data_IF_610733244198
#
_entry.id   IF_610733244198
#
_cell.length_a   1.000
_cell.length_b   1.000
_cell.length_c   1.000
_cell.angle_alpha   90.00
_cell.angle_beta   90.00
_cell.angle_gamma   90.00
#
_symmetry.space_group_name_H-M   'P 1'
#
loop_
_entity.id
_entity.type
_entity.pdbx_description
1 polymer ?
#
# COMPACT_ATOMS: atom_id res chain seq x y z
N UNK A 1 -15.89 11.62 -9.79
CA UNK A 1 -15.47 11.94 -8.63
C UNK A 1 -13.92 11.13 -8.75
N UNK A 2 -12.95 11.71 -8.12
CA UNK A 2 -11.54 11.27 -8.23
C UNK A 2 -11.08 9.54 -8.00
N UNK A 3 -9.80 9.41 -8.28
CA UNK A 3 -8.80 7.82 -7.97
C UNK A 3 -9.01 8.03 -6.37
N UNK A 4 -9.11 8.75 -5.27
CA UNK A 4 -8.90 8.44 -3.90
C UNK A 4 -10.39 7.71 -3.78
N UNK A 5 -11.57 8.63 -4.16
CA UNK A 5 -12.79 8.16 -4.25
C UNK A 5 -13.30 6.58 -4.23
N UNK A 6 -12.63 6.49 -6.00
CA UNK A 6 -12.78 5.11 -5.90
C UNK A 6 -11.58 4.05 -5.24
N UNK A 7 -10.69 4.14 -5.03
CA UNK A 7 -9.78 3.75 -3.81
C UNK A 7 -10.88 3.22 -2.45
N UNK A 8 -11.33 4.07 -1.96
CA UNK A 8 -12.33 4.24 -0.71
C UNK A 8 -13.86 2.98 -0.80
N UNK A 9 -13.96 3.21 -2.54
CA UNK A 9 -15.55 2.53 -2.92
C UNK A 9 -14.56 1.00 -2.77
N UNK A 10 -13.53 0.49 -2.68
CA UNK A 10 -13.27 -0.55 -3.61
C UNK A 10 -12.80 -1.27 -1.68
N UNK A 11 -12.08 -0.56 -0.77
CA UNK A 11 -11.96 -0.71 0.62
C UNK A 11 -13.15 -0.95 1.11
N UNK A 12 -14.36 -0.26 0.58
CA UNK A 12 -15.83 -0.84 1.17
C UNK A 12 -16.08 -1.74 0.65
N UNK A 13 -15.95 -1.95 -0.45
CA UNK A 13 -17.04 -3.44 -1.51
C UNK A 13 -16.42 -4.25 -0.37
N UNK A 14 -15.34 -4.65 0.33
CA UNK A 14 -15.02 -5.53 0.80
C UNK A 14 -15.82 -5.98 2.35
N UNK A 15 -15.90 -4.93 2.80
CA UNK A 15 -16.25 -5.07 4.27
C UNK A 15 -16.56 -3.18 4.80
N UNK A 16 -17.46 -3.09 5.61
CA UNK A 16 -18.07 -1.94 6.28
C UNK A 16 -17.39 -1.70 7.33
N UNK A 17 -16.60 -0.91 7.23
CA UNK A 17 -16.03 -0.06 8.00
C UNK A 17 -15.64 1.65 8.24
N UNK A 18 -14.83 1.73 9.70
CA UNK A 18 -14.91 3.42 9.88
C UNK A 18 -13.35 4.05 9.07
N UNK A 19 -13.53 5.58 8.79
CA UNK A 19 -13.00 6.16 8.07
C UNK A 19 -11.25 5.70 8.61
N UNK A 20 -10.72 5.45 9.84
CA UNK A 20 -9.55 5.67 10.60
C UNK A 20 -8.94 4.12 9.79
N UNK A 21 -10.15 3.08 9.83
CA UNK A 21 -9.69 1.57 8.96
C UNK A 21 -9.51 1.67 8.05
N UNK A 22 -9.79 2.49 6.96
CA UNK A 22 -10.19 2.60 5.78
C UNK A 22 -8.63 3.21 5.55
N UNK A 23 -7.84 4.55 6.11
CA UNK A 23 -6.48 4.65 6.24
C UNK A 23 -5.96 3.58 6.43
N UNK A 24 -5.75 2.78 7.79
CA UNK A 24 -4.84 1.30 7.63
C UNK A 24 -5.01 0.75 6.46
N UNK A 25 -6.10 0.76 6.11
CA UNK A 25 -6.27 -0.52 4.98
C UNK A 25 -5.06 0.06 3.76
N UNK A 26 -6.16 1.10 3.20
CA UNK A 26 -5.16 1.98 2.34
C UNK A 26 -3.74 2.03 2.17
N UNK A 27 -3.40 2.13 3.59
CA UNK A 27 -1.33 2.37 3.58
C UNK A 27 -0.97 1.48 3.08
N UNK A 28 -1.89 0.23 2.42
CA UNK A 28 -0.91 -0.71 2.08
C UNK A 28 -0.28 -0.34 0.64
N UNK A 29 -0.88 0.52 -0.20
CA UNK A 29 -0.99 0.82 -1.17
C UNK A 29 -1.27 2.48 -1.92
N UNK A 30 -1.71 3.19 -0.65
CA UNK A 30 -2.30 4.49 -1.17
C UNK A 30 -2.11 5.10 0.05
N UNK A 31 -1.19 6.34 -0.13
CA UNK A 31 -0.57 7.46 0.78
C UNK A 31 -2.09 8.53 0.87
N UNK A 32 -2.57 8.46 1.83
CA UNK A 32 -3.69 9.73 1.81
C UNK A 32 -3.44 10.39 3.52
N UNK A 33 -3.74 11.67 3.57
CA UNK A 33 -4.15 11.94 4.85
C UNK A 33 -5.53 12.19 5.49
N UNK A 34 -5.69 11.83 6.77
CA UNK A 34 -6.73 11.86 7.22
C UNK A 34 -8.17 12.64 6.78
N UNK A 35 -7.83 13.88 7.28
CA UNK A 35 -8.26 14.93 6.22
C UNK A 35 -9.09 14.66 4.84
N UNK A 36 -8.19 14.35 4.22
CA UNK A 36 -8.27 14.13 2.57
C UNK A 36 -10.03 12.63 2.44
N UNK A 37 -9.11 12.39 3.82
CA UNK A 37 -10.10 10.47 3.64
C UNK A 37 -11.67 11.13 4.14
N UNK A 38 -11.83 11.62 5.16
CA UNK A 38 -13.05 12.20 5.70
C UNK A 38 -14.03 13.26 4.87
N UNK A 39 -13.19 14.26 3.74
CA UNK A 39 -13.72 15.14 3.39
C UNK A 39 -14.33 14.33 1.57
N UNK A 40 -13.42 13.34 1.30
CA UNK A 40 -13.93 12.69 0.11
C UNK A 40 -14.96 11.72 0.58
N UNK A 41 -15.07 11.31 1.82
CA UNK A 41 -16.04 10.03 2.40
C UNK A 41 -17.69 11.16 2.78
N UNK A 42 -17.44 12.38 3.02
CA UNK A 42 -18.46 13.12 3.59
C UNK A 42 -19.31 13.76 2.07
N UNK A 43 -18.48 13.45 0.63
CA UNK A 43 -18.70 14.13 -0.19
C UNK A 43 -19.36 12.82 -0.89
N UNK A 44 -19.08 11.82 -1.01
CA UNK A 44 -19.62 10.45 -1.13
C UNK A 44 -21.02 9.65 -0.65
N UNK A 45 -21.01 10.27 0.33
CA UNK A 45 -22.32 10.31 1.33
C UNK A 45 -23.35 11.03 0.81
N UNK A 46 -23.06 11.91 0.38
CA UNK A 46 -23.54 13.56 0.00
C UNK A 46 -24.63 13.18 -1.52
N UNK A 47 -23.61 12.41 -2.20
CA UNK A 47 -23.81 12.09 -3.51
C UNK A 47 -24.32 10.79 -3.50
N UNK A 48 -25.02 10.10 -2.74
CA UNK A 48 -25.16 8.94 -2.35
C UNK A 48 -24.48 7.70 -2.48
N UNK A 49 -23.40 7.36 -3.04
CA UNK A 49 -22.46 6.53 -3.29
C UNK A 49 -21.95 5.55 -1.86
N UNK A 50 -22.01 6.41 -1.00
CA UNK A 50 -22.27 5.45 0.71
C UNK A 50 -22.90 6.43 1.31
N UNK A 51 -23.48 5.17 2.36
CA UNK A 51 -24.04 5.49 3.94
C UNK A 51 -23.02 5.61 5.10
N UNK A 52 -24.06 5.63 6.07
CA UNK A 52 -23.29 5.17 6.86
C UNK A 52 -24.42 5.01 8.23
N UNK A 53 -23.83 4.29 9.04
CA UNK A 53 -24.19 3.80 10.72
C UNK A 53 -23.35 4.24 11.51
N UNK A 54 -24.16 4.94 12.62
CA UNK A 54 -23.19 4.82 14.19
C UNK A 54 -23.56 3.75 14.73
N UNK A 55 -21.75 3.42 15.22
CA UNK A 55 -21.54 2.54 16.08
C UNK A 55 -22.08 2.60 17.35
N UNK A 56 -22.88 1.50 17.85
CA UNK A 56 -23.48 2.04 19.43
C UNK A 56 -23.25 2.08 19.95
N UNK A 57 -21.77 1.49 20.27
CA UNK A 57 -21.06 1.11 21.45
C UNK A 57 -19.69 2.82 21.10
N UNK A 58 -19.36 3.24 20.27
CA UNK A 58 -18.23 4.14 20.13
C UNK A 58 -18.43 5.04 19.23
N UNK A 59 -19.78 5.14 18.74
CA UNK A 59 -20.34 6.31 18.35
C UNK A 59 -19.36 6.79 16.79
N UNK A 60 -18.74 5.84 16.40
CA UNK A 60 -17.61 6.03 15.20
C UNK A 60 -18.70 5.80 13.93
N UNK A 61 -18.50 6.37 13.13
CA UNK A 61 -19.20 6.62 11.67
C UNK A 61 -18.83 5.23 11.09
N UNK A 62 -19.67 3.89 10.86
CA UNK A 62 -19.09 3.04 10.07
C UNK A 62 -19.96 3.45 8.48
N UNK A 63 -19.13 3.19 8.11
CA UNK A 63 -19.60 3.46 6.45
C UNK A 63 -19.69 2.23 5.38
N UNK A 64 -20.48 2.33 4.78
CA UNK A 64 -21.21 1.06 3.57
C UNK A 64 -21.25 1.77 2.59
N UNK A 65 -21.40 0.96 1.56
CA UNK A 65 -21.51 1.19 -0.15
C UNK A 65 -23.48 0.73 -0.61
N UNK A 66 -23.71 1.61 -0.92
CA UNK A 66 -25.02 2.07 -1.99
C UNK A 66 -24.73 0.67 -3.03
N UNK A 67 -26.11 0.39 -3.55
CA UNK A 67 -25.75 0.26 -4.63
C UNK A 67 -25.67 0.77 -6.00
N UNK A 68 -25.44 2.10 -5.96
CA UNK A 68 -24.91 3.09 -7.02
C UNK A 68 -23.36 3.31 -6.53
N UNK A 69 -22.98 3.03 -5.39
CA UNK A 69 -21.49 2.93 -4.77
C UNK A 69 -20.98 1.54 -5.70
N UNK A 70 -21.48 0.75 -5.39
CA UNK A 70 -21.22 -1.21 -5.80
C UNK A 70 -21.42 -0.77 -7.69
N UNK A 71 -21.94 -0.27 -8.10
CA UNK A 71 -22.17 -0.06 -9.65
C UNK A 71 -20.88 1.11 -10.49
N UNK A 72 -20.34 1.99 -9.36
CA UNK A 72 -19.69 3.26 -9.66
C UNK A 72 -18.33 1.92 -9.60
N UNK A 73 -18.07 1.09 -8.37
CA UNK A 73 -16.42 0.39 -9.01
C UNK A 73 -16.88 -0.64 -9.88
N UNK A 74 -17.91 -1.37 -10.06
CA UNK A 74 -17.91 -2.17 -11.39
C UNK A 74 -17.37 -1.55 -12.49
N UNK A 75 -17.92 -0.52 -13.12
CA UNK A 75 -17.56 0.28 -13.95
C UNK A 75 -16.63 0.72 -14.02
N UNK A 76 -15.75 1.28 -13.10
CA UNK A 76 -14.44 1.94 -12.77
C UNK A 76 -13.07 1.02 -12.78
N UNK A 77 -13.54 -0.39 -12.51
CA UNK A 77 -12.63 -1.71 -12.57
C UNK A 77 -12.72 -1.81 -14.22
N UNK A 78 -13.04 -1.91 -14.98
CA UNK A 78 -12.82 -1.95 -16.60
C UNK A 78 -12.11 -0.60 -17.13
N UNK A 79 -12.18 0.06 -16.65
CA UNK A 79 -11.35 1.46 -17.36
C UNK A 79 -10.04 1.20 -17.25
N UNK A 80 -9.20 2.65 -18.04
CA UNK A 80 -7.59 1.40 -17.97
C UNK A 80 -7.28 1.96 -17.21
N UNK A 81 -6.22 1.20 -16.42
CA UNK A 81 -5.30 1.95 -15.42
C UNK A 81 -3.84 2.85 -15.52
N UNK A 82 -3.98 4.07 -15.35
CA UNK A 82 -2.82 4.27 -15.22
C UNK A 82 -1.42 4.31 -15.18
N UNK A 83 -0.89 4.72 -15.95
CA UNK A 83 1.17 4.21 -15.61
C UNK A 83 1.16 5.01 -14.44
N UNK A 84 2.02 3.79 -13.53
CA UNK A 84 2.58 4.19 -12.22
C UNK A 84 3.86 5.55 -12.40
N UNK A 85 3.20 6.44 -11.51
CA UNK A 85 4.29 7.12 -11.04
C UNK A 85 5.09 6.97 -10.42
N UNK A 86 6.44 6.94 -10.38
CA UNK A 86 7.58 6.80 -9.38
C UNK A 86 8.66 7.89 -9.16
N UNK A 87 8.38 8.37 -8.05
CA UNK A 87 8.89 9.29 -7.29
C UNK A 87 10.19 9.37 -6.87
N UNK A 88 11.40 8.61 -6.73
CA UNK A 88 12.15 8.47 -5.55
C UNK A 88 13.55 9.30 -5.78
N UNK A 89 13.64 9.78 -4.35
CA UNK A 89 14.78 10.62 -3.93
C UNK A 89 16.17 10.10 -4.14
N UNK A 90 16.25 9.19 -3.30
CA UNK A 90 17.26 8.05 -3.24
C UNK A 90 17.79 7.85 -5.29
N UNK A 91 17.44 7.64 -6.14
CA UNK A 91 17.60 6.88 -7.23
C UNK A 91 18.44 8.46 -7.94
N UNK A 92 18.17 9.86 -7.44
CA UNK A 92 18.39 11.12 -7.90
C UNK A 92 19.59 11.17 -7.08
N UNK A 93 20.19 10.29 -6.22
CA UNK A 93 21.12 10.58 -4.70
C UNK A 93 21.95 9.62 -5.90
N UNK A 94 21.75 8.47 -6.42
CA UNK A 94 22.30 7.21 -7.16
C UNK A 94 22.86 7.92 -8.21
N UNK A 95 22.27 8.73 -9.10
CA UNK A 95 22.53 9.24 -10.25
C UNK A 95 24.04 9.75 -10.53
N UNK A 96 24.55 10.40 -8.88
CA UNK A 96 25.63 11.23 -8.99
C UNK A 96 26.58 10.56 -7.77
N UNK A 97 26.61 9.37 -7.64
CA UNK A 97 27.10 8.49 -6.98
C UNK A 97 28.43 8.08 -7.21
N UNK A 98 29.01 8.39 -8.01
CA UNK A 98 30.76 8.54 -8.77
C UNK A 98 31.30 9.50 -8.18
N UNK A 99 30.81 10.83 -7.64
CA UNK A 99 31.19 12.19 -6.75
C UNK A 99 30.75 11.79 -5.33
N UNK A 100 30.30 10.74 -5.26
CA UNK A 100 30.12 10.77 -3.41
C UNK A 100 31.46 10.36 -2.44
N UNK A 101 31.91 10.51 -1.48
CA UNK A 101 32.96 9.83 -0.83
C UNK A 101 32.34 8.80 -0.19
N UNK A 102 32.80 7.50 0.18
CA UNK A 102 32.44 6.06 0.52
C UNK A 102 32.09 6.10 1.41
N UNK A 103 32.37 6.91 2.46
CA UNK A 103 30.98 6.90 3.76
C UNK A 103 30.14 7.80 3.69
N UNK A 104 29.81 8.58 2.54
CA UNK A 104 28.59 8.84 2.21
C UNK A 104 27.44 7.84 1.41
N UNK A 105 28.49 7.71 0.26
CA UNK A 105 27.52 6.03 -0.02
C UNK A 105 27.13 4.95 1.00
N UNK A 106 27.93 4.66 1.71
CA UNK A 106 27.66 3.51 2.38
C UNK A 106 26.17 4.52 3.78
N UNK A 107 26.39 5.41 3.99
CA UNK A 107 25.25 5.46 4.57
C UNK A 107 24.03 5.70 3.71
N UNK A 108 24.22 6.17 2.34
CA UNK A 108 23.31 6.13 1.39
C UNK A 108 22.45 4.78 1.56
N UNK A 109 23.32 3.72 1.39
CA UNK A 109 22.59 2.02 1.47
C UNK A 109 21.94 1.74 2.46
N UNK A 110 22.60 2.22 3.74
CA UNK A 110 22.42 1.50 4.88
C UNK A 110 21.09 2.54 5.26
N UNK A 111 20.80 3.49 4.94
CA UNK A 111 19.53 3.77 5.01
C UNK A 111 18.55 3.46 4.24
N UNK A 112 18.73 2.94 2.80
CA UNK A 112 17.70 2.51 1.98
C UNK A 112 17.66 1.01 2.61
N UNK A 113 18.51 0.73 3.07
CA UNK A 113 18.12 -1.19 3.53
C UNK A 113 17.29 -0.93 4.77
N UNK A 114 17.82 0.22 5.75
CA UNK A 114 16.91 0.31 6.70
C UNK A 114 15.83 0.44 6.68
N UNK A 115 15.03 1.62 5.93
CA UNK A 115 13.41 1.87 5.63
C UNK A 115 12.88 0.34 4.76
N UNK A 116 13.78 -0.60 4.17
CA UNK A 116 13.08 -1.62 3.55
C UNK A 116 13.12 -2.83 4.36
N UNK A 117 13.70 -3.20 5.44
CA UNK A 117 13.98 -4.03 6.01
C UNK A 117 12.68 -3.73 7.65
N UNK A 118 12.72 -2.59 7.42
CA UNK A 118 11.30 -1.95 8.42
C UNK A 118 9.74 -1.97 8.23
N UNK A 119 10.18 -2.16 6.59
CA UNK A 119 9.05 -2.55 5.99
C UNK A 119 8.66 -4.19 5.69
N UNK A 120 9.72 -4.70 5.58
CA UNK A 120 9.81 -5.89 5.58
C UNK A 120 9.04 -6.35 6.67
N UNK A 121 9.50 -6.14 8.04
CA UNK A 121 8.98 -6.53 9.24
C UNK A 121 7.79 -5.96 9.23
N UNK A 122 6.91 -5.04 9.26
CA UNK A 122 5.70 -5.11 8.79
C UNK A 122 5.04 -5.45 7.98
N UNK A 123 5.30 -5.96 6.87
CA UNK A 123 4.71 -6.90 5.95
C UNK A 123 4.88 -8.26 6.39
N UNK A 124 6.06 -8.84 6.67
CA UNK A 124 5.76 -10.54 7.27
C UNK A 124 4.65 -11.21 7.97
N UNK A 125 3.82 -10.32 9.18
CA UNK A 125 2.97 -10.69 10.17
C UNK A 125 1.79 -11.30 9.53
N UNK A 126 1.84 -10.01 8.29
CA UNK A 126 0.25 -10.08 7.83
C UNK A 126 0.46 -11.08 6.64
N UNK A 127 1.48 -11.31 5.82
CA UNK A 127 1.27 -12.06 5.23
C UNK A 127 1.31 -13.48 5.24
N UNK A 128 2.06 -14.45 6.62
CA UNK A 128 2.11 -15.52 7.57
C UNK A 128 0.68 -15.44 7.48
N UNK A 129 -0.08 -14.24 8.54
CA UNK A 129 -1.64 -14.21 8.48
C UNK A 129 -2.24 -14.86 7.36
N UNK A 130 -2.14 -14.46 6.31
CA UNK A 130 -3.01 -14.91 5.17
C UNK A 130 -2.67 -16.35 4.25
N UNK A 131 -1.84 -16.67 3.92
CA UNK A 131 -0.97 -17.88 4.02
C UNK A 131 -1.60 -18.80 4.72
N UNK A 132 -1.81 -18.32 6.23
CA UNK A 132 -2.35 -19.51 7.23
C UNK A 132 -3.84 -19.43 6.46
N UNK A 133 -4.19 -18.31 6.38
CA UNK A 133 -6.04 -18.19 5.99
C UNK A 133 -5.81 -19.02 4.27
N UNK A 134 -4.98 -19.09 3.30
CA UNK A 134 -5.04 -19.74 2.35
C UNK A 134 -4.75 -21.19 2.51
N UNK A 135 -4.31 -22.01 3.42
CA UNK A 135 -4.17 -23.16 3.94
C UNK A 135 -5.25 -23.92 4.79
N UNK A 136 -5.88 -23.07 4.94
CA UNK A 136 -6.91 -23.32 5.90
C UNK A 136 -8.51 -23.60 4.68
N UNK A 137 -8.59 -25.29 4.85
CA UNK A 137 -10.16 -25.82 3.74
C UNK A 137 -10.92 -25.05 4.43
N UNK A 138 -11.18 -24.94 5.82
CA UNK A 138 -12.79 -24.49 6.45
C UNK A 138 -12.78 -22.92 6.36
N UNK A 139 -11.65 -22.35 6.05
CA UNK A 139 -11.86 -21.07 6.01
C UNK A 139 -11.93 -20.00 4.42
N UNK A 140 -12.61 -21.05 3.31
CA UNK A 140 -12.64 -20.77 1.84
C UNK A 140 -12.62 -19.13 1.54
N UNK A 141 -14.55 -18.43 2.54
CA UNK A 141 -14.72 -17.61 2.12
C UNK A 141 -14.16 -16.59 2.56
N UNK A 142 -13.37 -16.40 3.96
CA UNK A 142 -12.26 -15.30 4.40
C UNK A 142 -11.39 -15.47 3.38
N UNK A 143 -10.63 -16.36 2.54
CA UNK A 143 -9.68 -16.53 1.80
C UNK A 143 -10.40 -15.54 0.56
N UNK A 144 -11.30 -16.14 0.54
CA UNK A 144 -11.89 -15.36 -1.21
C UNK A 144 -11.83 -13.55 -0.50
N UNK A 145 -12.43 -13.45 0.69
CA UNK A 145 -12.56 -11.94 0.55
C UNK A 145 -11.65 -11.28 0.68
N UNK A 146 -9.87 -12.17 1.50
CA UNK A 146 -8.51 -11.38 1.45
C UNK A 146 -8.00 -11.72 0.56
N UNK A 147 -8.58 -12.00 -1.01
CA UNK A 147 -7.28 -12.66 -2.13
C UNK A 147 -6.89 -11.54 -2.13
N UNK A 148 -7.08 -10.12 -2.45
CA UNK A 148 -7.00 -9.07 -3.11
C UNK A 148 -5.87 -8.42 -2.02
N UNK A 149 -6.17 -8.65 -0.66
CA UNK A 149 -5.37 -7.52 0.18
C UNK A 149 -4.01 -8.80 0.31
N UNK A 150 -3.78 -10.08 -0.20
CA UNK A 150 -2.89 -11.14 -0.47
C UNK A 150 -2.27 -10.83 -0.99
N UNK A 151 -2.61 -10.50 -2.35
CA UNK A 151 -2.02 -10.05 -3.78
C UNK A 151 -0.65 -9.08 -3.48
N UNK A 152 -1.54 -7.88 -2.69
CA UNK A 152 -0.96 -6.54 -2.50
C UNK A 152 -0.07 -6.60 -1.28
N UNK A 153 0.18 -7.20 -0.35
CA UNK A 153 0.92 -7.27 1.20
C UNK A 153 1.97 -8.66 -0.03
N UNK A 154 1.76 -9.58 -0.30
CA UNK A 154 2.81 -10.17 -1.33
C UNK A 154 3.87 -9.75 -1.85
N UNK A 155 2.75 -8.59 -3.15
CA UNK A 155 3.65 -7.51 -3.97
C UNK A 155 5.08 -6.62 -3.35
N UNK A 156 4.26 -6.18 -2.18
CA UNK A 156 5.14 -5.05 -1.25
C UNK A 156 6.17 -6.18 -0.70
N UNK A 157 5.71 -7.02 -0.22
CA UNK A 157 7.35 -8.53 0.28
C UNK A 157 8.04 -8.43 -0.59
N UNK A 158 7.80 -9.10 -1.79
CA UNK A 158 8.59 -8.94 -3.05
C UNK A 158 9.35 -7.89 -3.12
N UNK A 159 8.84 -6.44 -3.32
CA UNK A 159 9.64 -5.48 -3.63
C UNK A 159 10.50 -5.22 -2.63
N UNK A 160 10.37 -5.54 -1.42
CA UNK A 160 11.18 -5.50 -0.05
C UNK A 160 12.54 -5.77 -0.21
N UNK A 161 12.16 -7.26 -0.66
CA UNK A 161 13.67 -8.51 -1.17
C UNK A 161 13.87 -7.96 -2.22
N UNK A 162 13.40 -7.43 -3.13
CA UNK A 162 14.34 -7.01 -4.58
C UNK A 162 15.04 -5.93 -4.13
N UNK A 163 14.63 -4.85 -3.32
CA UNK A 163 15.05 -3.86 -3.27
C UNK A 163 16.54 -3.97 -2.18
N UNK A 164 16.25 -4.72 -1.13
CA UNK A 164 17.72 -5.02 -0.12
C UNK A 164 18.76 -5.76 -1.44
N UNK A 165 18.16 -6.46 -2.31
CA UNK A 165 19.33 -7.49 -3.05
C UNK A 165 19.64 -6.78 -3.91
N UNK A 166 19.02 -5.35 -4.57
CA UNK A 166 19.48 -4.40 -5.16
C UNK A 166 20.70 -3.47 -4.53
N UNK A 167 20.22 -3.23 -3.25
CA UNK A 167 20.92 -2.65 -2.97
C UNK A 167 22.76 -3.14 -2.43
N UNK A 168 22.53 -4.79 -2.38
CA UNK A 168 23.69 -5.47 -1.88
C UNK A 168 24.22 -5.10 -3.35
N UNK A 169 23.88 -5.97 -4.50
CA UNK A 169 24.41 -5.62 -5.79
C UNK A 169 25.25 -3.95 -6.38
N UNK A 170 24.40 -3.20 -6.25
CA UNK A 170 25.08 -2.21 -6.45
C UNK A 170 26.01 -1.09 -5.47
N UNK A 171 26.02 -1.56 -4.09
CA UNK A 171 27.39 -0.95 -3.39
C UNK A 171 28.36 -2.15 -3.48
N UNK A 172 28.27 -3.38 -3.69
CA UNK A 172 29.28 -4.05 -4.17
C UNK A 172 30.27 -3.75 -5.81
N UNK A 173 29.24 -3.20 -6.41
CA UNK A 173 29.93 -2.97 -8.02
C UNK A 173 30.49 -1.72 -7.47
N UNK A 174 29.97 -0.61 -6.52
CA UNK A 174 30.61 0.70 -6.20
C UNK A 174 31.58 0.20 -6.01
N UNK A 175 32.05 -0.40 -4.94
CA UNK A 175 33.15 -0.86 -4.56
C UNK A 175 33.97 -1.62 -5.18
N UNK A 176 33.59 -2.52 -6.06
CA UNK A 176 34.55 -3.21 -7.49
C UNK A 176 35.18 -1.95 -8.30
N UNK A 177 33.96 -0.89 -8.60
CA UNK A 177 34.55 0.16 -9.27
C UNK A 177 35.59 1.25 -9.12
N UNK A 178 35.17 1.61 -7.94
CA UNK A 178 36.18 2.60 -7.42
C UNK A 178 37.04 2.38 -5.65
N UNK A 179 37.46 1.31 -5.47
CA UNK A 179 37.86 0.99 -4.66
C UNK A 179 39.66 0.45 -5.05
N UNK A 180 40.07 0.46 -6.29
CA UNK A 180 41.20 0.39 -6.52
C UNK A 180 41.79 1.33 -7.47
N UNK A 181 40.88 2.38 -7.33
CA UNK A 181 41.67 4.16 -7.41
C UNK A 181 42.19 4.80 -6.11
#
# INVERSE_FOLDING_TARGET
MNTLSYVLLCMLARKSCTGYELKQYMELFWQAHHSQIYTVLGKMETEGYVHFEADPDTTKKIYSLTEKGILAVSEWVLEETAEPISRDEFLAKIYVIALMEKSTVAQLFNDRRRHYKKRAAINKPKLEELETLQNDPTRKEEWRNSFGRYLIVKRRDDLCTQELAWCDWAEDLYHSSFDKI
#
